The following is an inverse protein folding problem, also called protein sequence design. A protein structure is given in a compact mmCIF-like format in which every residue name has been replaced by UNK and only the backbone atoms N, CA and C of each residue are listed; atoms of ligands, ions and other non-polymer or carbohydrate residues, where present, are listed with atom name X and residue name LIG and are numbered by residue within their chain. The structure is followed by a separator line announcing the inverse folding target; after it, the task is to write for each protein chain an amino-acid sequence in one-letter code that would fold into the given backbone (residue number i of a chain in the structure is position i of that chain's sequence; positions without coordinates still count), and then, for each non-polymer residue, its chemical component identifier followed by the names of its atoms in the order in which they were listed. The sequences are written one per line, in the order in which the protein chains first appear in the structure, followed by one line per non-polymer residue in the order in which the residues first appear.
data_IF_873012016991
#
_entry.id   IF_873012016991
#
_cell.length_a   1.000
_cell.length_b   1.000
_cell.length_c   1.000
_cell.angle_alpha   90.00
_cell.angle_beta   90.00
_cell.angle_gamma   90.00
#
_symmetry.space_group_name_H-M   'P 1'
#
loop_
_entity.id
_entity.type
_entity.pdbx_description
1 polymer ?
#
# COMPACT_ATOMS: atom_id res chain seq x y z
N UNK A 1 21.07 -20.13 -13.72
CA UNK A 1 19.28 -19.74 -12.63
C UNK A 1 19.63 -20.99 -11.63
N UNK A 2 19.40 -20.73 -10.07
CA UNK A 2 19.43 -20.84 -9.39
C UNK A 2 17.71 -21.62 -9.41
N UNK A 3 17.91 -23.12 -9.45
CA UNK A 3 16.20 -23.73 -10.07
C UNK A 3 15.62 -23.74 -8.83
N UNK A 4 16.99 -24.36 -7.57
CA UNK A 4 16.50 -24.35 -6.13
C UNK A 4 15.45 -23.43 -5.56
N UNK A 5 15.69 -22.04 -5.55
CA UNK A 5 15.09 -21.20 -4.86
C UNK A 5 13.99 -20.53 -5.89
N UNK A 6 13.91 -20.74 -6.78
CA UNK A 6 12.86 -20.04 -7.74
C UNK A 6 12.00 -21.41 -8.22
N UNK A 7 10.91 -21.50 -8.34
CA UNK A 7 9.53 -22.23 -8.63
C UNK A 7 9.51 -21.80 -9.85
N UNK A 8 9.11 -23.25 -11.01
CA UNK A 8 9.82 -23.48 -12.04
C UNK A 8 8.33 -22.46 -13.36
N UNK A 9 6.91 -21.97 -12.08
CA UNK A 9 6.35 -21.37 -12.36
C UNK A 9 6.66 -19.69 -12.20
N UNK A 10 7.78 -19.22 -11.32
CA UNK A 10 7.94 -17.83 -11.14
C UNK A 10 8.01 -17.30 -12.57
N UNK A 11 7.84 -15.96 -12.19
CA UNK A 11 8.12 -14.93 -14.13
C UNK A 11 9.41 -14.80 -14.19
N UNK A 12 9.56 -14.70 -15.64
CA UNK A 12 10.47 -14.88 -16.39
C UNK A 12 10.89 -13.98 -17.33
N UNK A 13 10.94 -12.79 -17.73
CA UNK A 13 10.60 -11.78 -18.88
C UNK A 13 11.66 -12.55 -20.17
N UNK A 14 12.42 -13.19 -19.73
CA UNK A 14 13.51 -14.37 -20.78
C UNK A 14 12.38 -15.35 -21.12
N UNK A 15 11.55 -15.95 -20.74
CA UNK A 15 11.03 -16.83 -21.10
C UNK A 15 9.46 -16.31 -22.09
N UNK A 16 9.20 -17.15 -22.79
CA UNK A 16 8.04 -17.24 -23.85
C UNK A 16 6.77 -18.11 -23.27
N UNK A 17 5.71 -17.17 -22.70
CA UNK A 17 4.58 -17.90 -22.26
C UNK A 17 3.51 -18.35 -23.84
N UNK A 18 3.04 -19.48 -23.19
CA UNK A 18 1.42 -19.76 -24.09
C UNK A 18 0.15 -19.41 -23.73
N UNK A 19 -0.44 -18.49 -24.46
CA UNK A 19 -1.75 -17.89 -23.82
C UNK A 19 -2.81 -19.20 -24.12
N UNK A 20 -3.13 -19.64 -22.92
CA UNK A 20 -4.80 -20.44 -23.33
C UNK A 20 -5.65 -19.61 -23.94
N UNK A 21 -6.81 -19.94 -24.60
CA UNK A 21 -7.42 -19.60 -25.78
C UNK A 21 -8.77 -18.25 -24.55
N UNK A 22 -9.15 -17.39 -24.66
CA UNK A 22 -9.82 -16.74 -23.95
C UNK A 22 -11.01 -17.45 -23.21
N UNK A 23 -11.57 -17.61 -22.22
CA UNK A 23 -12.95 -17.94 -21.84
C UNK A 23 -13.34 -16.94 -22.63
N UNK A 24 -15.01 -17.30 -23.26
CA UNK A 24 -15.98 -16.61 -24.04
C UNK A 24 -16.30 -15.13 -23.49
N UNK A 25 -16.12 -14.13 -23.89
CA UNK A 25 -17.21 -12.38 -23.79
C UNK A 25 -17.91 -12.41 -22.80
N UNK A 26 -18.15 -13.06 -21.78
CA UNK A 26 -19.50 -13.09 -20.54
C UNK A 26 -18.84 -12.58 -19.33
N UNK A 27 -17.71 -11.84 -19.31
CA UNK A 27 -16.98 -11.67 -18.25
C UNK A 27 -17.69 -10.19 -17.92
N UNK A 28 -18.29 -10.30 -17.11
CA UNK A 28 -19.17 -8.52 -16.73
C UNK A 28 -17.96 -7.25 -16.62
N UNK A 29 -16.85 -7.71 -15.97
CA UNK A 29 -15.36 -6.68 -15.59
C UNK A 29 -14.77 -6.35 -17.07
N UNK A 30 -14.62 -7.25 -17.58
CA UNK A 30 -14.24 -6.82 -18.85
C UNK A 30 -14.97 -6.17 -20.06
N UNK A 31 -16.50 -6.33 -19.66
CA UNK A 31 -17.36 -5.33 -20.08
C UNK A 31 -17.31 -3.97 -19.73
N UNK A 32 -16.94 -3.65 -18.55
CA UNK A 32 -16.86 -2.39 -17.79
C UNK A 32 -15.80 -2.01 -18.08
N UNK A 33 -14.63 -2.88 -18.24
CA UNK A 33 -13.34 -2.06 -18.20
C UNK A 33 -13.36 -1.85 -19.83
N UNK A 34 -13.90 -1.90 -20.72
CA UNK A 34 -14.12 -1.68 -21.81
C UNK A 34 -14.36 -0.67 -22.24
N UNK A 35 -15.07 0.53 -21.31
CA UNK A 35 -15.30 1.22 -21.83
C UNK A 35 -14.07 2.71 -20.38
N UNK A 36 -13.41 3.27 -21.06
CA UNK A 36 -12.34 4.29 -20.44
C UNK A 36 -11.52 3.33 -19.30
N UNK A 37 -11.08 2.16 -19.94
CA UNK A 37 -9.50 1.72 -19.10
C UNK A 37 -8.37 1.86 -20.54
N UNK A 38 -7.33 2.19 -19.47
CA UNK A 38 -5.78 1.13 -20.49
C UNK A 38 -5.16 0.13 -20.24
N UNK A 39 -5.42 -0.50 -20.98
CA UNK A 39 -4.32 -1.37 -20.69
C UNK A 39 -2.39 -1.28 -20.53
N UNK A 40 -1.91 -1.92 -19.73
CA UNK A 40 -0.22 -1.36 -19.48
C UNK A 40 0.31 -2.60 -20.26
N UNK A 41 1.32 -2.92 -21.28
CA UNK A 41 1.81 -3.52 -21.60
C UNK A 41 2.77 -4.49 -20.36
N UNK A 42 3.42 -5.34 -20.82
CA UNK A 42 4.70 -6.30 -19.89
C UNK A 42 5.51 -4.95 -20.86
N UNK A 43 6.55 -4.70 -19.77
CA UNK A 43 7.85 -4.24 -20.41
C UNK A 43 9.11 -4.50 -19.86
N UNK A 44 9.95 -4.21 -20.35
CA UNK A 44 11.16 -4.58 -19.64
C UNK A 44 11.44 -3.47 -18.41
N UNK A 45 11.69 -3.96 -16.98
CA UNK A 45 11.28 -2.73 -16.67
C UNK A 45 12.74 -2.31 -16.24
N UNK A 46 12.15 -0.49 -16.45
CA UNK A 46 13.41 0.32 -15.84
C UNK A 46 14.03 0.49 -14.48
N UNK A 47 15.08 1.17 -13.90
CA UNK A 47 15.74 1.54 -12.83
C UNK A 47 14.76 2.43 -12.32
N UNK A 48 13.82 3.13 -12.89
CA UNK A 48 12.98 3.84 -12.52
C UNK A 48 11.91 2.92 -10.62
N UNK A 49 12.07 3.93 -9.75
CA UNK A 49 11.25 3.64 -8.70
C UNK A 49 9.72 4.62 -8.54
N UNK A 50 9.04 4.01 -8.46
CA UNK A 50 7.68 4.66 -7.45
C UNK A 50 8.01 5.53 -6.54
N UNK A 51 7.95 6.90 -6.62
CA UNK A 51 8.19 7.52 -4.98
C UNK A 51 7.19 7.47 -4.18
N UNK A 52 5.57 7.12 -4.36
CA UNK A 52 4.67 7.14 -3.72
C UNK A 52 4.02 5.95 -3.84
N UNK A 53 5.10 4.92 -3.29
CA UNK A 53 4.79 3.98 -2.89
C UNK A 53 5.35 3.54 -1.42
N UNK A 54 4.03 3.64 -0.66
CA UNK A 54 5.11 3.49 0.91
C UNK A 54 5.47 4.85 1.49
N UNK A 55 4.96 6.13 1.64
CA UNK A 55 5.57 7.12 1.64
C UNK A 55 5.55 6.73 3.24
N UNK A 56 4.87 6.17 3.97
CA UNK A 56 4.38 5.83 5.39
C UNK A 56 5.42 5.15 6.40
N UNK A 57 6.35 4.56 5.60
CA UNK A 57 7.32 3.76 6.23
C UNK A 57 9.07 4.82 6.01
N UNK A 58 9.39 5.50 6.64
CA UNK A 58 10.65 6.21 7.08
C UNK A 58 11.91 5.12 7.24
N UNK A 59 13.03 5.83 6.82
CA UNK A 59 13.94 5.45 7.84
C UNK A 59 13.98 4.74 9.69
N UNK A 60 13.78 6.30 9.76
CA UNK A 60 13.41 6.32 11.62
C UNK A 60 12.48 5.36 11.79
N UNK A 61 11.20 5.55 11.18
CA UNK A 61 10.17 4.72 11.99
C UNK A 61 10.75 2.94 11.58
N UNK A 62 11.05 2.42 10.74
CA UNK A 62 11.76 1.11 10.11
C UNK A 62 12.54 0.92 11.20
N UNK A 63 13.30 1.64 11.71
CA UNK A 63 14.35 1.50 12.72
C UNK A 63 13.22 0.60 14.25
N UNK A 64 12.66 2.27 14.42
CA UNK A 64 12.15 2.28 15.91
C UNK A 64 11.30 0.79 15.84
N UNK A 65 10.49 0.35 14.46
CA UNK A 65 9.76 -0.94 14.07
C UNK A 65 10.37 -2.07 14.58
N UNK A 66 11.12 -2.42 14.57
CA UNK A 66 12.75 -3.31 14.58
C UNK A 66 12.84 -3.15 16.01
N UNK A 67 13.22 -2.28 16.63
CA UNK A 67 13.38 -2.12 18.29
C UNK A 67 12.05 -3.05 19.16
N UNK A 68 10.74 -2.36 18.55
CA UNK A 68 9.88 -2.65 19.50
C UNK A 68 9.43 -4.18 19.25
N UNK A 69 9.35 -4.21 17.64
CA UNK A 69 8.98 -5.68 17.64
C UNK A 69 9.43 -6.37 16.42
N UNK A 70 10.81 -6.85 16.27
CA UNK A 70 11.83 -7.59 15.84
C UNK A 70 11.21 -8.93 15.29
N UNK A 71 10.07 -9.53 15.18
CA UNK A 71 9.55 -10.38 14.77
C UNK A 71 8.76 -9.93 13.32
N UNK A 72 8.17 -9.10 13.28
CA UNK A 72 7.11 -8.67 12.66
C UNK A 72 7.51 -8.58 10.82
N UNK A 73 6.94 -9.18 9.91
CA UNK A 73 7.18 -9.01 8.69
C UNK A 73 6.92 -7.90 8.13
N UNK A 74 7.69 -7.42 6.99
CA UNK A 74 7.59 -5.69 6.41
C UNK A 74 6.38 -6.80 5.28
N UNK A 75 5.26 -5.55 4.95
CA UNK A 75 4.70 -6.18 4.43
C UNK A 75 5.29 -6.28 2.42
N UNK A 76 5.84 -5.62 2.16
CA UNK A 76 7.07 -5.95 0.98
C UNK A 76 8.15 -6.61 1.26
N UNK A 77 8.49 -7.57 1.48
CA UNK A 77 10.04 -8.56 1.42
C UNK A 77 10.38 -8.85 0.00
N UNK A 78 11.92 -9.58 -0.18
CA UNK A 78 12.28 -10.11 -1.29
C UNK A 78 11.23 -11.53 -1.93
N UNK A 79 10.36 -11.94 -1.00
CA UNK A 79 9.51 -13.17 -1.36
C UNK A 79 7.82 -12.83 -2.16
N UNK A 80 7.19 -12.06 -0.70
CA UNK A 80 6.17 -11.85 -1.07
C UNK A 80 5.52 -10.40 -0.63
N UNK A 81 4.81 -9.52 -1.86
CA UNK A 81 4.25 -8.57 -1.58
C UNK A 81 3.07 -8.60 -0.77
N UNK A 82 2.71 -8.47 0.63
CA UNK A 82 1.17 -8.44 1.26
C UNK A 82 0.90 -7.64 1.35
N UNK A 83 -0.69 -7.19 0.76
CA UNK A 83 -1.43 -5.77 1.10
C UNK A 83 -2.24 -6.19 1.80
N UNK A 84 -2.36 -5.77 3.19
CA UNK A 84 -3.29 -6.13 3.98
C UNK A 84 -4.45 -4.50 4.05
N UNK A 85 -5.52 -4.85 4.39
CA UNK A 85 -6.70 -3.69 5.14
C UNK A 85 -6.95 -4.09 6.50
N UNK A 86 -6.93 -2.59 7.16
CA UNK A 86 -7.86 -2.57 8.55
C UNK A 86 -8.91 -2.96 8.68
N UNK A 87 -9.65 -3.77 9.75
CA UNK A 87 -10.81 -3.77 9.58
C UNK A 87 -11.74 -3.08 9.44
N UNK A 88 -13.13 -3.18 9.17
CA UNK A 88 -13.99 -1.84 8.74
C UNK A 88 -14.68 -1.43 10.33
N UNK A 89 -14.42 -2.12 11.53
CA UNK A 89 -14.23 -2.04 12.71
C UNK A 89 -13.56 -1.27 13.50
N UNK A 90 -12.12 -1.46 12.46
CA UNK A 90 -11.10 -0.66 13.06
C UNK A 90 -11.24 1.01 12.50
N UNK A 91 -11.70 1.39 11.58
CA UNK A 91 -11.62 2.29 11.33
C UNK A 91 -13.26 3.16 11.61
N UNK A 92 -14.36 2.06 11.85
CA UNK A 92 -14.95 2.86 12.63
C UNK A 92 -15.21 3.24 14.12
N UNK A 93 -14.66 2.33 14.91
CA UNK A 93 -13.87 2.59 15.75
C UNK A 93 -13.26 4.07 16.08
N UNK A 94 -11.86 4.31 15.08
CA UNK A 94 -11.27 5.13 15.33
C UNK A 94 -11.98 6.75 15.13
N UNK A 95 -12.59 6.44 13.88
CA UNK A 95 -13.62 8.00 13.57
C UNK A 95 -14.28 8.24 14.52
N UNK A 96 -15.11 7.28 14.86
CA UNK A 96 -16.16 7.51 16.53
C UNK A 96 -14.99 7.69 17.84
N UNK A 97 -14.33 7.73 18.22
CA UNK A 97 -12.94 7.94 18.68
C UNK A 97 -12.49 9.57 18.57
N UNK A 98 -12.12 9.58 17.40
CA UNK A 98 -11.67 11.16 17.09
C UNK A 98 -12.75 11.78 17.45
N UNK A 99 -13.78 11.77 16.93
CA UNK A 99 -15.43 12.20 17.08
C UNK A 99 -15.78 12.65 18.50
N UNK A 100 -15.88 11.76 19.53
CA UNK A 100 -16.34 11.76 20.49
C UNK A 100 -15.68 12.09 21.73
N UNK A 101 -14.02 11.76 21.30
CA UNK A 101 -12.78 11.94 22.07
C UNK A 101 -12.08 13.28 21.46
N UNK A 102 -11.44 13.65 20.53
CA UNK A 102 -10.71 14.68 20.52
C UNK A 102 -11.75 15.79 19.61
N UNK A 103 -12.58 15.77 19.09
CA UNK A 103 -13.83 16.70 18.84
C UNK A 103 -14.51 17.02 20.00
N UNK A 104 -14.99 16.81 20.91
CA UNK A 104 -15.63 16.70 21.64
C UNK A 104 -14.73 17.77 22.91
N UNK A 105 -13.50 17.66 23.22
CA UNK A 105 -12.43 17.80 23.92
C UNK A 105 -12.13 19.41 23.45
N UNK A 106 -11.90 19.49 22.14
CA UNK A 106 -11.36 20.90 21.00
C UNK A 106 -12.42 21.62 20.99
N UNK A 107 -13.92 21.29 21.17
CA UNK A 107 -15.22 22.32 20.59
C UNK A 107 -15.66 22.22 22.05
N UNK A 108 -15.80 21.29 22.81
CA UNK A 108 -16.86 21.64 24.04
C UNK A 108 -16.35 21.91 25.22
N UNK A 109 -15.49 21.71 25.16
CA UNK A 109 -14.46 22.38 26.52
C UNK A 109 -14.24 23.49 26.47
N UNK A 110 -13.74 24.26 25.58
CA UNK A 110 -13.61 25.86 25.84
C UNK A 110 -14.75 26.89 25.89
N UNK A 111 -16.27 25.90 24.85
CA UNK A 111 -17.58 26.54 25.20
C UNK A 111 -17.80 26.64 26.58
N UNK A 112 -17.89 25.47 27.29
CA UNK A 112 -18.29 24.64 28.27
C UNK A 112 -17.56 25.91 29.51
N UNK A 113 -16.66 26.24 29.42
CA UNK A 113 -15.67 27.05 30.30
C UNK A 113 -15.88 28.74 30.15
N UNK A 114 -16.16 28.89 28.96
CA UNK A 114 -17.05 30.32 28.80
C UNK A 114 -17.93 30.64 29.05
N UNK A 115 -19.21 29.44 28.83
CA UNK A 115 -20.90 29.51 29.56
C UNK A 115 -20.25 29.27 30.62
N UNK A 116 -19.68 28.50 31.59
CA UNK A 116 -19.73 28.37 32.63
C UNK A 116 -19.18 30.06 33.23
N UNK A 117 -17.94 30.25 32.97
CA UNK A 117 -17.45 31.37 33.06
C UNK A 117 -18.49 32.87 33.79
N UNK A 118 -19.11 33.01 32.78
CA UNK A 118 -20.01 33.65 31.90
C UNK A 118 -21.57 33.47 33.18
N UNK A 119 -21.71 32.54 33.31
CA UNK A 119 -23.07 31.93 34.54
C UNK A 119 -22.47 32.25 36.20
N UNK A 120 -20.99 31.89 35.95
CA UNK A 120 -20.29 32.17 37.16
C UNK A 120 -20.20 33.70 37.56
N UNK A 121 -20.25 34.35 36.63
CA UNK A 121 -20.33 36.19 37.09
C UNK A 121 -21.83 36.30 37.63
N UNK A 122 -22.70 35.87 36.98
CA UNK A 122 -24.38 36.20 37.12
C UNK A 122 -24.74 35.77 38.22
N UNK A 123 -24.38 33.96 38.70
CA UNK A 123 -24.55 33.25 40.07
C UNK A 123 -23.12 32.36 39.91
N UNK A 124 -22.77 32.56 41.25
CA UNK A 124 -21.53 32.11 41.81
C UNK A 124 -21.57 30.82 41.63
N UNK A 125 -22.92 30.01 42.44
CA UNK A 125 -22.76 28.83 42.52
C UNK A 125 -23.30 27.45 41.43
N UNK A 126 -23.41 28.38 40.20
CA UNK A 126 -23.89 28.00 38.99
C UNK A 126 -22.52 27.63 38.20
N UNK A 127 -21.02 27.83 38.50
CA UNK A 127 -19.99 27.51 38.22
C UNK A 127 -19.46 26.39 38.25
N UNK A 128 -19.59 26.03 39.92
CA UNK A 128 -18.96 24.99 40.03
C UNK A 128 -20.17 23.54 39.99
N UNK A 129 -21.46 23.74 40.12
CA UNK A 129 -22.43 22.44 39.41
C UNK A 129 -22.67 22.61 38.09
N UNK A 130 -22.17 23.32 37.42
CA UNK A 130 -22.00 22.78 36.05
C UNK A 130 -20.91 22.66 35.40
N UNK A 131 -19.90 23.00 35.67
CA UNK A 131 -18.50 22.38 35.70
C UNK A 131 -18.04 21.42 35.94
N UNK A 132 -17.79 20.86 37.18
CA UNK A 132 -17.82 19.84 37.83
C UNK A 132 -18.53 18.44 36.95
N UNK A 133 -19.56 18.94 36.89
CA UNK A 133 -20.18 17.16 36.18
C UNK A 133 -19.78 17.13 34.83
N UNK A 134 -19.95 18.33 34.43
CA UNK A 134 -19.23 18.00 32.76
C UNK A 134 -18.00 17.79 33.05
N UNK A 135 -17.30 18.11 33.58
CA UNK A 135 -16.04 17.21 33.44
C UNK A 135 -15.61 15.91 33.72
N UNK A 136 -16.29 15.62 34.84
CA UNK A 136 -16.36 14.26 35.44
C UNK A 136 -16.86 13.03 34.21
N UNK A 137 -18.12 14.05 33.67
CA UNK A 137 -19.17 12.66 32.70
C UNK A 137 -18.90 12.72 31.81
N UNK A 138 -18.33 13.94 30.57
CA UNK A 138 -18.13 14.00 29.37
C UNK A 138 -16.63 14.18 28.91
N UNK A 139 -15.81 15.32 29.76
CA UNK A 139 -14.34 15.23 29.27
C UNK A 139 -13.51 14.01 30.11
N UNK A 140 -13.85 13.72 30.91
CA UNK A 140 -12.93 12.44 31.25
C UNK A 140 -13.31 11.16 30.54
N UNK A 141 -14.19 11.09 30.34
CA UNK A 141 -14.53 9.50 29.09
C UNK A 141 -14.27 9.96 27.98
N UNK A 142 -14.67 11.32 27.66
CA UNK A 142 -13.61 11.76 25.88
C UNK A 142 -11.90 11.67 25.94
N UNK A 143 -11.55 12.13 27.05
CA UNK A 143 -10.16 12.30 27.00
C UNK A 143 -9.32 10.59 27.44
N UNK A 144 -10.20 9.40 28.17
CA UNK A 144 -9.83 7.93 27.93
C UNK A 144 -9.82 7.52 26.58
N UNK A 145 -11.34 7.72 25.70
CA UNK A 145 -11.32 7.43 24.40
C UNK A 145 -10.14 7.94 23.54
N UNK A 146 -9.92 9.14 23.74
CA UNK A 146 -9.03 10.04 22.61
C UNK A 146 -7.43 9.70 23.22
N UNK A 147 -7.11 8.91 25.10
CA UNK A 147 -5.50 8.28 25.32
C UNK A 147 -5.84 6.79 24.82
N UNK A 148 -6.34 6.10 24.40
CA UNK A 148 -6.74 5.44 23.82
C UNK A 148 -6.47 5.05 22.42
N UNK A 149 -6.96 5.81 21.63
CA UNK A 149 -6.34 6.25 20.05
C UNK A 149 -4.86 6.09 20.10
N UNK A 150 -4.71 7.60 20.99
CA UNK A 150 -3.33 7.81 20.47
C UNK A 150 -2.08 6.84 21.35
N UNK A 151 -2.55 5.69 22.45
CA UNK A 151 -1.84 4.91 22.12
C UNK A 151 -1.48 3.33 21.55
N UNK A 152 -2.96 3.59 21.04
CA UNK A 152 -2.87 2.56 19.75
C UNK A 152 -2.40 3.02 18.34
N UNK A 153 -2.21 4.31 18.28
CA UNK A 153 -1.48 4.93 17.05
C UNK A 153 0.07 4.83 17.07
N UNK A 154 0.46 4.79 17.94
CA UNK A 154 1.72 4.74 18.42
C UNK A 154 2.39 3.38 18.92
N UNK A 155 1.27 2.29 19.03
CA UNK A 155 1.31 0.93 19.16
C UNK A 155 2.00 0.48 20.19
N UNK A 156 1.53 1.04 21.16
CA UNK A 156 1.76 0.75 22.82
C UNK A 156 0.65 -0.30 23.14
N UNK A 157 -0.57 0.10 22.49
CA UNK A 157 -1.86 -0.86 22.67
C UNK A 157 -2.65 -1.38 21.84
N UNK A 158 -2.70 -2.69 21.45
CA UNK A 158 -3.15 -2.78 19.96
C UNK A 158 -4.27 -4.11 20.51
N UNK A 159 -5.63 -3.45 20.84
CA UNK A 159 -6.24 -4.61 21.06
C UNK A 159 -7.21 -5.36 19.85
N UNK A 160 -6.74 -6.87 19.66
CA UNK A 160 -7.04 -8.21 18.72
C UNK A 160 -8.48 -7.74 18.37
N UNK A 161 -9.33 -7.50 19.38
CA UNK A 161 -10.35 -7.85 18.44
C UNK A 161 -11.14 -6.53 17.65
N UNK A 162 -10.05 -5.38 18.17
CA UNK A 162 -10.66 -4.12 16.81
C UNK A 162 -9.50 -4.30 16.09
N UNK A 163 -8.12 -4.15 16.18
CA UNK A 163 -6.98 -4.20 15.17
C UNK A 163 -6.99 -5.62 14.24
N UNK A 164 -8.14 -6.12 13.60
CA UNK A 164 -7.65 -7.21 12.71
C UNK A 164 -7.32 -6.62 11.17
N UNK A 165 -6.23 -6.93 11.09
CA UNK A 165 -5.80 -6.56 9.58
C UNK A 165 -6.32 -8.10 8.90
N UNK A 166 -6.93 -7.58 7.57
CA UNK A 166 -7.21 -8.91 6.57
C UNK A 166 -6.02 -8.47 5.33
N UNK A 167 -5.77 -9.76 4.73
CA UNK A 167 -4.73 -9.78 3.57
C UNK A 167 -6.00 -9.72 2.30
N UNK A 168 -5.54 -8.43 1.38
CA UNK A 168 -6.34 -8.06 0.05
C UNK A 168 -5.84 -9.21 -1.10
N UNK A 169 -4.45 -9.05 -0.91
CA UNK A 169 -3.62 -9.90 -1.99
C UNK A 169 -2.45 -9.76 -1.28
N UNK A 170 -1.76 -10.95 -2.05
CA UNK A 170 -0.20 -11.21 -2.26
C UNK A 170 0.35 -11.41 -3.73
N UNK A 171 1.58 -10.47 -4.09
CA UNK A 171 2.31 -11.04 -5.02
C UNK A 171 3.48 -12.04 -4.96
N UNK A 172 3.74 -12.88 -5.48
CA UNK A 172 5.19 -14.04 -4.46
C UNK A 172 5.60 -13.90 -5.88
N UNK A 173 6.89 -13.51 -5.82
CA UNK A 173 8.26 -13.12 -6.34
C UNK A 173 8.82 -15.16 -6.74
N UNK A 174 8.96 -15.84 -5.81
CA UNK A 174 8.98 -16.80 -5.98
C UNK A 174 8.24 -17.59 -6.85
N UNK A 175 7.23 -17.70 -6.05
CA UNK A 175 6.32 -18.61 -7.47
C UNK A 175 5.32 -18.20 -8.44
N UNK A 176 5.64 -16.76 -8.82
CA UNK A 176 4.93 -16.26 -9.47
C UNK A 176 3.87 -15.67 -9.42
N UNK A 177 2.97 -16.15 -8.40
CA UNK A 177 1.59 -16.29 -8.26
C UNK A 177 1.23 -14.91 -7.88
N UNK A 178 -0.41 -14.75 -8.12
CA UNK A 178 -0.91 -13.59 -7.49
C UNK A 178 -1.91 -13.94 -7.24
N UNK A 179 -2.54 -13.67 -5.45
CA UNK A 179 -3.47 -15.02 -4.90
C UNK A 179 -3.92 -13.47 -4.16
N UNK A 180 -5.91 -13.40 -4.68
CA UNK A 180 -6.12 -12.50 -4.14
C UNK A 180 -7.58 -12.96 -3.07
N UNK A 181 -7.54 -12.31 -2.07
CA UNK A 181 -8.34 -12.90 -1.32
C UNK A 181 -10.04 -12.33 -1.19
N UNK A 182 -10.41 -12.69 0.16
CA UNK A 182 -11.88 -12.56 0.40
C UNK A 182 -12.56 -11.78 1.85
N UNK A 183 -13.14 -11.09 1.93
CA UNK A 183 -13.39 -10.05 3.42
C UNK A 183 -12.97 -11.07 4.47
N UNK A 184 -13.59 -12.47 4.67
CA UNK A 184 -12.86 -13.05 5.46
C UNK A 184 -11.99 -14.02 5.46
N UNK A 185 -11.06 -13.25 4.73
CA UNK A 185 -9.76 -13.93 4.57
C UNK A 185 -9.31 -15.56 3.87
N UNK A 186 -10.17 -15.77 3.17
CA UNK A 186 -9.89 -16.94 2.14
C UNK A 186 -9.48 -16.59 1.05
N UNK A 187 -8.79 -17.49 0.47
CA UNK A 187 -8.07 -17.14 -0.99
C UNK A 187 -10.07 -17.32 -1.84
N UNK A 188 -9.02 -16.10 -2.91
CA UNK A 188 -10.68 -16.16 -4.07
C UNK A 188 -10.18 -16.90 -4.86
N UNK A 189 -8.65 -16.60 -5.43
CA UNK A 189 -8.39 -17.13 -6.64
C UNK A 189 -6.63 -16.97 -6.31
N UNK A 190 -6.26 -17.63 -6.72
CA UNK A 190 -4.52 -17.98 -7.21
C UNK A 190 -4.07 -17.95 -8.62
N UNK A 191 -3.63 -17.15 -9.60
CA UNK A 191 -2.69 -17.45 -10.83
C UNK A 191 -1.81 -17.24 -11.51
N UNK A 192 -0.77 -17.40 -11.87
CA UNK A 192 0.70 -16.89 -12.39
C UNK A 192 0.34 -15.95 -13.14
N UNK A 193 1.16 -14.83 -12.59
CA UNK A 193 1.21 -12.81 -13.02
C UNK A 193 1.08 -13.27 -14.67
N UNK A 194 1.23 -14.13 -15.67
CA UNK A 194 1.54 -14.19 -16.84
C UNK A 194 -0.17 -13.74 -17.80
N UNK A 195 -1.23 -14.59 -16.82
CA UNK A 195 -2.27 -14.47 -17.01
C UNK A 195 -3.79 -13.28 -16.71
N UNK A 196 -2.61 -12.50 -15.72
CA UNK A 196 -3.17 -10.85 -15.54
C UNK A 196 -3.05 -10.43 -16.93
N UNK A 197 -3.82 -9.35 -16.87
CA UNK A 197 -4.06 -7.85 -17.47
C UNK A 197 -4.00 -6.40 -16.58
N UNK A 198 -2.66 -5.78 -16.88
CA UNK A 198 -2.71 -4.94 -15.63
C UNK A 198 -3.57 -4.07 -16.44
N UNK A 199 -4.56 -2.93 -15.87
CA UNK A 199 -5.04 -2.27 -16.64
C UNK A 199 -5.55 -0.66 -15.78
N UNK A 200 -5.54 -0.07 -16.21
CA UNK A 200 -5.84 1.49 -15.61
C UNK A 200 -6.60 2.13 -16.21
N UNK A 201 -7.99 1.64 -14.88
CA UNK A 201 -8.89 2.43 -15.13
C UNK A 201 -9.26 3.98 -14.58
N UNK A 202 -10.06 4.81 -15.93
CA UNK A 202 -10.17 6.08 -15.32
C UNK A 202 -11.58 6.30 -15.19
N UNK A 203 -12.07 6.38 -13.69
CA UNK A 203 -13.27 6.84 -13.51
C UNK A 203 -14.17 8.52 -12.98
N UNK A 204 -15.03 8.70 -13.91
CA UNK A 204 -14.97 10.38 -13.30
C UNK A 204 -15.51 9.94 -11.67
N UNK A 205 -14.73 11.10 -11.01
CA UNK A 205 -15.57 11.32 -9.46
C UNK A 205 -17.04 12.66 -9.57
N UNK A 206 -17.36 12.00 -8.36
CA UNK A 206 -18.64 13.09 -8.32
C UNK A 206 -18.46 13.93 -8.30
N UNK A 207 -17.11 14.95 -8.20
CA UNK A 207 -16.87 16.36 -8.88
C UNK A 207 -16.44 16.22 -10.05
N UNK A 208 -16.50 15.14 -11.04
CA UNK A 208 -16.12 15.41 -12.19
C UNK A 208 -14.82 15.29 -12.78
N UNK A 209 -13.88 15.49 -11.33
CA UNK A 209 -11.76 15.32 -11.30
C UNK A 209 -12.73 13.69 -12.44
N UNK A 210 -10.78 13.56 -12.74
CA UNK A 210 -10.52 12.18 -12.85
C UNK A 210 -10.08 11.33 -12.01
N UNK A 211 -10.55 10.06 -11.67
CA UNK A 211 -9.67 9.31 -11.13
C UNK A 211 -9.51 8.24 -11.39
N UNK A 212 -7.90 7.73 -11.08
CA UNK A 212 -7.77 6.55 -11.75
C UNK A 212 -7.22 5.43 -10.43
N UNK A 213 -7.56 4.14 -11.15
CA UNK A 213 -7.33 3.17 -10.32
C UNK A 213 -6.29 2.45 -11.63
N UNK A 214 -5.16 1.65 -10.92
CA UNK A 214 -4.57 0.47 -11.22
C UNK A 214 -4.70 -0.83 -10.67
N UNK A 215 -5.49 -2.32 -11.83
CA UNK A 215 -5.78 -3.31 -11.56
C UNK A 215 -5.19 -4.18 -12.21
N UNK A 216 -4.62 -5.45 -11.26
CA UNK A 216 -4.78 -6.91 -12.42
C UNK A 216 -5.42 -7.66 -12.52
N UNK A 217 -6.11 -7.58 -14.00
CA UNK A 217 -6.98 -8.74 -14.41
C UNK A 217 -7.24 -10.02 -14.84
N UNK A 218 -7.67 -10.73 -14.35
CA UNK A 218 -7.27 -12.38 -14.56
C UNK A 218 -8.07 -12.51 -15.77
N UNK A 219 -7.07 -12.82 -16.85
CA UNK A 219 -7.52 -12.90 -18.26
C UNK A 219 -8.67 -14.44 -18.00
N UNK A 220 -8.91 -14.96 -17.35
CA UNK A 220 -9.82 -16.31 -17.73
C UNK A 220 -10.49 -16.54 -16.60
N UNK A 221 -10.44 -15.72 -15.60
CA UNK A 221 -11.12 -16.11 -14.08
C UNK A 221 -12.93 -15.20 -14.90
N UNK A 222 -13.74 -15.57 -14.53
CA UNK A 222 -15.02 -14.92 -14.75
C UNK A 222 -15.34 -13.57 -13.34
N UNK A 223 -14.42 -14.01 -12.60
CA UNK A 223 -14.59 -13.13 -11.10
C UNK A 223 -14.71 -11.80 -11.60
N UNK A 224 -15.80 -10.91 -11.00
CA UNK A 224 -15.67 -9.37 -11.23
C UNK A 224 -15.19 -8.99 -9.67
N UNK A 225 -13.95 -9.37 -9.85
CA UNK A 225 -13.11 -8.43 -8.54
C UNK A 225 -11.18 -8.41 -9.43
N UNK A 226 -10.85 -7.91 -9.56
CA UNK A 226 -9.42 -7.44 -9.99
C UNK A 226 -8.22 -7.24 -9.04
N UNK A 227 -7.04 -7.22 -9.13
CA UNK A 227 -6.48 -7.22 -7.66
C UNK A 227 -6.06 -5.74 -7.75
N UNK A 228 -5.83 -4.74 -6.45
CA UNK A 228 -6.28 -3.37 -6.52
C UNK A 228 -4.85 -2.99 -6.47
N UNK A 229 -4.15 -2.85 -7.69
CA UNK A 229 -2.77 -2.80 -7.28
C UNK A 229 -2.30 -1.13 -6.78
N UNK A 230 -3.49 -0.22 -7.12
CA UNK A 230 -3.39 1.31 -6.68
C UNK A 230 -3.48 1.38 -5.47
N UNK A 231 -3.91 0.57 -4.26
CA UNK A 231 -3.69 0.24 -3.30
C UNK A 231 -1.98 0.46 -2.19
N UNK A 232 -0.98 0.51 -3.25
CA UNK A 232 0.04 0.30 -2.96
C UNK A 232 0.32 2.06 -2.76
N UNK A 233 -0.39 2.83 -3.38
CA UNK A 233 0.15 4.30 -3.61
C UNK A 233 -1.10 5.16 -2.77
N UNK A 234 -0.80 6.25 -2.73
CA UNK A 234 -1.30 7.70 -2.27
C UNK A 234 -2.83 7.56 -3.20
N UNK A 235 -3.96 7.37 -2.57
CA UNK A 235 -5.03 8.08 -3.41
C UNK A 235 -5.18 9.19 -4.75
N UNK A 236 -5.44 9.12 -5.78
CA UNK A 236 -5.66 10.56 -6.47
C UNK A 236 -3.92 10.88 -7.07
N UNK A 237 -3.10 10.07 -7.29
CA UNK A 237 -1.62 10.02 -7.72
C UNK A 237 -1.95 10.50 -9.56
N UNK A 238 -0.40 10.63 -10.23
CA UNK A 238 -0.40 11.39 -11.01
C UNK A 238 -0.13 9.60 -12.36
N UNK A 239 -1.30 9.63 -13.53
CA UNK A 239 -0.80 8.44 -14.63
C UNK A 239 0.80 7.90 -14.45
N UNK A 240 1.27 8.89 -14.54
CA UNK A 240 2.54 8.16 -14.77
C UNK A 240 3.17 7.73 -13.04
N UNK A 241 2.80 7.88 -12.51
CA UNK A 241 3.37 7.19 -11.35
C UNK A 241 2.29 5.85 -10.93
N UNK A 242 1.41 5.28 -11.85
CA UNK A 242 0.65 4.67 -11.90
C UNK A 242 1.45 3.10 -12.76
N UNK A 243 2.49 3.93 -13.77
CA UNK A 243 3.05 3.39 -14.69
C UNK A 243 4.16 2.51 -13.80
N UNK A 244 5.24 3.77 -13.38
CA UNK A 244 5.89 3.54 -12.43
C UNK A 244 5.65 2.27 -11.19
N UNK A 245 5.01 2.24 -11.00
CA UNK A 245 4.34 1.69 -9.97
C UNK A 245 3.90 -0.15 -10.57
N UNK A 246 3.74 -0.19 -11.88
CA UNK A 246 3.67 -1.52 -12.91
C UNK A 246 4.49 -1.49 -12.98
N UNK A 247 6.36 -1.06 -12.80
CA UNK A 247 7.26 -1.12 -13.43
C UNK A 247 7.83 -1.59 -12.34
N UNK A 248 7.89 -1.20 -11.20
CA UNK A 248 7.99 -1.78 -10.00
C UNK A 248 7.53 -2.83 -9.27
N UNK A 249 6.58 -3.47 -9.91
CA UNK A 249 5.78 -4.81 -9.62
C UNK A 249 6.61 -5.66 -10.74
N UNK A 250 6.61 -5.18 -11.86
CA UNK A 250 6.90 -6.57 -13.11
C UNK A 250 8.95 -6.36 -12.69
N UNK A 251 9.46 -5.43 -12.48
CA UNK A 251 10.84 -5.54 -11.75
C UNK A 251 10.98 -6.83 -10.57
N UNK A 252 9.70 -6.41 -9.63
CA UNK A 252 9.57 -6.98 -8.37
C UNK A 252 9.47 -8.92 -8.62
N UNK A 253 8.44 -8.59 -9.84
CA UNK A 253 8.25 -10.33 -10.31
C UNK A 253 9.12 -11.47 -10.58
N UNK A 254 9.68 -10.00 -11.75
CA UNK A 254 10.57 -10.53 -12.68
C UNK A 254 11.87 -11.20 -12.36
N UNK A 255 12.14 -12.55 -12.19
CA UNK A 255 13.21 -12.94 -11.35
C UNK A 255 14.78 -13.20 -12.76
N UNK A 256 14.31 -12.44 -13.29
CA UNK A 256 15.88 -12.32 -14.45
C UNK A 256 16.49 -10.71 -14.18
N UNK A 257 15.92 -10.19 -13.25
CA UNK A 257 15.83 -8.87 -12.35
C UNK A 257 16.57 -8.54 -11.34
N UNK A 258 17.14 -7.84 -10.61
CA UNK A 258 17.14 -7.70 -9.43
C UNK A 258 15.61 -6.86 -9.36
N UNK A 259 15.70 -7.22 -7.62
CA UNK A 259 14.59 -6.51 -6.61
C UNK A 259 14.88 -4.84 -6.76
N UNK A 260 13.70 -4.15 -7.01
CA UNK A 260 13.59 -2.79 -7.24
C UNK A 260 14.34 -1.73 -5.91
N UNK A 261 14.80 -1.20 -6.12
CA UNK A 261 16.12 0.13 -5.37
C UNK A 261 14.95 0.82 -4.15
N UNK A 262 14.10 0.19 -3.45
CA UNK A 262 13.63 1.07 -2.42
C UNK A 262 13.98 0.76 -0.59
N UNK A 263 13.59 1.64 0.11
CA UNK A 263 13.94 1.70 1.49
C UNK A 263 13.46 0.22 2.30
N UNK A 264 12.22 -0.49 1.58
CA UNK A 264 11.17 -1.47 2.18
C UNK A 264 12.15 -2.20 1.85
N UNK A 265 12.59 -2.79 0.78
CA UNK A 265 13.10 -4.14 0.46
C UNK A 265 14.78 -4.55 0.42
N UNK A 266 15.18 -2.84 0.99
CA UNK A 266 16.80 -2.77 1.22
C UNK A 266 17.34 -3.53 1.79
N UNK A 267 16.50 -4.30 3.10
CA UNK A 267 16.31 -5.62 3.74
C UNK A 267 16.53 -6.58 3.65
N UNK A 268 15.67 -6.91 3.02
CA UNK A 268 15.54 -8.10 2.06
C UNK A 268 16.70 -8.62 0.74
N UNK A 269 17.16 -7.23 0.35
CA UNK A 269 18.10 -7.57 -0.80
C UNK A 269 18.85 -8.56 -1.06
N UNK A 270 19.67 -9.12 -0.18
CA UNK A 270 20.57 -9.66 0.07
C UNK A 270 20.27 -11.50 0.27
N UNK A 271 18.76 -11.48 0.14
CA UNK A 271 18.15 -12.93 0.49
C UNK A 271 17.86 -13.33 -0.82
N UNK A 272 17.43 -12.65 -1.82
CA UNK A 272 17.51 -12.83 -3.31
C UNK A 272 18.64 -13.05 -4.17
N UNK A 273 19.09 -14.27 -4.55
CA UNK A 273 20.21 -14.62 -5.21
C UNK A 273 20.42 -13.70 -6.39
N UNK A 274 19.72 -13.36 -7.07
CA UNK A 274 19.79 -12.28 -8.36
C UNK A 274 20.20 -10.91 -8.03
N UNK A 275 19.16 -10.38 -6.94
CA UNK A 275 19.71 -9.64 -6.22
C UNK A 275 20.76 -9.43 -6.04
N UNK A 276 21.49 -10.24 -4.66
CA UNK A 276 22.59 -10.25 -3.94
C UNK A 276 23.78 -10.63 -5.25
N UNK A 277 23.47 -11.29 -6.33
CA UNK A 277 24.86 -11.30 -7.28
C UNK A 277 25.04 -9.91 -8.15
N UNK A 278 23.60 -9.25 -8.28
CA UNK A 278 23.82 -8.06 -8.90
C UNK A 278 24.31 -6.95 -8.14
N UNK A 279 23.75 -6.85 -6.43
CA UNK A 279 24.56 -5.97 -5.60
C UNK A 279 26.16 -6.15 -5.58
N UNK A 280 26.29 -6.89 -5.30
CA UNK A 280 27.81 -7.89 -5.37
C UNK A 280 28.97 -6.89 -6.61
N UNK A 281 27.95 -6.95 -7.92
CA UNK A 281 28.86 -6.99 -8.91
C UNK A 281 28.60 -5.26 -9.62
N UNK A 282 27.87 -4.58 -8.72
CA UNK A 282 27.62 -3.02 -8.49
C UNK A 282 28.06 -2.71 -7.43
N UNK A 283 28.42 -3.03 -6.34
CA UNK A 283 28.93 -2.69 -5.03
C UNK A 283 28.42 -1.23 -4.13
N UNK A 284 27.07 -2.15 -4.36
CA UNK A 284 25.76 -1.09 -3.61
C UNK A 284 26.09 -1.31 -2.19
N UNK A 285 25.42 0.18 -1.67
CA UNK A 285 25.72 0.06 -0.18
C UNK A 285 24.40 -0.78 0.20
N UNK A 286 24.66 -1.56 1.43
CA UNK A 286 23.60 -2.57 1.89
C UNK A 286 22.25 -1.59 3.02
N UNK A 287 23.04 -0.59 2.86
CA UNK A 287 22.33 0.73 4.27
C UNK A 287 21.92 2.26 3.33
N UNK A 288 22.14 1.90 2.39
CA UNK A 288 21.69 3.43 1.64
C UNK A 288 20.89 4.06 2.23
N UNK A 289 19.30 3.92 2.10
CA UNK A 289 18.15 4.07 2.36
C UNK A 289 18.32 4.33 3.88
N UNK A 290 18.21 3.45 4.44
CA UNK A 290 18.37 3.47 6.21
C UNK A 290 19.46 4.25 6.62
N UNK A 291 20.30 4.79 6.02
CA UNK A 291 21.35 5.58 7.11
C UNK A 291 20.97 7.06 6.59
N UNK A 292 20.04 7.01 5.53
CA UNK A 292 19.94 8.19 5.48
C UNK A 292 18.99 8.90 6.48
N UNK A 293 19.08 10.80 6.94
CA UNK A 293 17.89 11.08 7.89
C UNK A 293 16.51 11.09 7.05
N UNK A 294 15.55 11.27 7.98
CA UNK A 294 14.61 11.37 7.32
C UNK A 294 14.21 12.45 6.26
N UNK A 295 14.83 14.16 6.52
CA UNK A 295 14.94 14.94 5.74
C UNK A 295 15.81 14.96 4.41
N UNK A 296 17.07 14.10 4.58
CA UNK A 296 17.81 13.59 3.35
C UNK A 296 17.22 12.81 2.85
N UNK A 297 15.94 12.28 3.09
CA UNK A 297 15.22 10.80 2.37
C UNK A 297 14.16 11.21 1.54
N UNK A 298 13.58 12.55 2.04
CA UNK A 298 12.73 12.87 1.67
C UNK A 298 12.86 13.72 0.21
N UNK A 299 14.28 14.34 0.59
CA UNK A 299 14.79 15.14 -0.61
C UNK A 299 15.66 14.08 -1.64
N UNK A 300 15.99 13.10 -1.13
CA UNK A 300 16.38 12.50 -2.26
C UNK A 300 15.37 11.73 -3.06
N UNK A 301 14.12 11.08 -2.35
CA UNK A 301 12.78 11.04 -2.92
C UNK A 301 12.23 12.03 -4.02
N UNK A 302 12.21 13.55 -3.88
CA UNK A 302 11.61 14.92 -4.64
C UNK A 302 12.92 14.76 -5.81
N UNK A 303 14.66 14.43 -5.50
CA UNK A 303 15.65 14.64 -6.61
C UNK A 303 15.01 13.60 -7.86
N UNK A 304 14.76 11.93 -7.32
CA UNK A 304 14.12 11.02 -7.68
C UNK A 304 13.23 11.52 -8.73
N UNK A 305 12.26 11.58 -8.41
CA UNK A 305 11.19 12.02 -8.84
C UNK A 305 11.68 13.37 -9.87
N UNK A 306 12.26 14.20 -9.49
CA UNK A 306 12.90 15.47 -10.50
C UNK A 306 13.72 14.80 -11.83
N UNK A 307 14.48 13.73 -11.87
CA UNK A 307 15.30 13.50 -12.60
C UNK A 307 14.10 12.58 -13.38
N UNK A 308 13.35 11.45 -12.69
CA UNK A 308 12.39 10.77 -13.66
C UNK A 308 11.29 11.89 -14.45
N UNK A 309 10.96 13.56 -14.09
CA UNK A 309 9.97 14.08 -15.17
C UNK A 309 10.55 13.93 -16.10
N UNK A 310 9.64 13.28 -17.09
CA UNK A 310 9.94 13.40 -18.90
C UNK A 310 10.61 12.55 -19.66
N UNK A 311 10.94 11.43 -18.35
CA UNK A 311 11.38 10.46 -18.54
C UNK A 311 10.16 9.40 -19.46
N UNK A 312 10.34 8.00 -19.62
CA UNK A 312 9.63 6.91 -20.02
C UNK A 312 9.43 6.03 -18.82
N UNK A 313 8.09 6.27 -18.54
CA UNK A 313 8.07 5.81 -17.08
C UNK A 313 8.17 3.82 -17.01
N UNK A 314 8.07 3.75 -18.24
CA UNK A 314 8.26 1.81 -18.44
C UNK A 314 9.12 1.68 -19.29
N UNK A 315 9.84 0.85 -19.52
CA UNK A 315 11.05 0.52 -20.71
C UNK A 315 9.99 -0.14 -21.96
N UNK A 316 10.84 -0.39 -22.80
CA UNK A 316 10.72 -1.12 -24.23
C UNK A 316 9.57 -2.03 -24.04
N UNK A 317 8.56 -2.19 -24.65
CA UNK A 317 7.15 -3.28 -24.45
C UNK A 317 7.71 -4.53 -24.86
N UNK A 318 7.63 -5.46 -24.01
CA UNK A 318 8.06 -6.85 -24.10
C UNK A 318 6.85 -7.60 -24.56
N UNK A 319 6.65 -8.41 -25.68
CA UNK A 319 5.99 -9.00 -26.05
C UNK A 319 6.78 -10.47 -25.33
N UNK A 320 5.67 -10.70 -24.59
CA UNK A 320 6.21 -12.35 -23.52
C UNK A 320 5.39 -13.81 -24.24
N UNK A 321 4.64 -13.00 -24.86
CA UNK A 321 3.79 -14.30 -26.08
C UNK A 321 3.32 -14.39 -27.58
N UNK A 322 5.01 -13.70 -27.89
CA UNK A 322 5.23 -13.79 -29.32
C UNK A 322 5.66 -15.91 -29.43
N UNK A 323 5.43 -16.15 -30.70
CA UNK A 323 6.21 -17.65 -30.90
C UNK A 323 7.62 -17.42 -31.05
N UNK A 324 8.30 -18.25 -31.28
CA UNK A 324 9.97 -18.77 -31.16
C UNK A 324 9.49 -19.07 -33.00
N UNK A 325 9.75 -18.42 -33.70
CA UNK A 325 10.13 -18.63 -34.81
C UNK A 325 11.00 -19.70 -35.67
#
# INVERSE_FOLDING_TARGET
MNSEYYQHTAFNSRKRYHLSPESGDNNLLKKFLKSGSRKLPFSNPTNEISTRVDLDNKPGLIERLREIKPELEPFWDHNELVVERPSHWFHAYSLLSIVLGKGVILILLPLTLVVSGFLGLLIPDVFNEFLFPSVKWVFIPAAILWLQLELMDRGYWTPTWIMTSKKVFTLNRKTGMVTLYKGNGKVRYSHPLVEFDCVLVSAPSQQGLMNYSLMLVHRYNGSMHGVPLSSLATPNESVSEYYRIWNMILCYMDISQPLPDCLILEESRHLDPVTAEYDKKTGRNPRYWRDMSEEEYKATLEAIRNKQQGKLETGPELDIFAEIN
#
